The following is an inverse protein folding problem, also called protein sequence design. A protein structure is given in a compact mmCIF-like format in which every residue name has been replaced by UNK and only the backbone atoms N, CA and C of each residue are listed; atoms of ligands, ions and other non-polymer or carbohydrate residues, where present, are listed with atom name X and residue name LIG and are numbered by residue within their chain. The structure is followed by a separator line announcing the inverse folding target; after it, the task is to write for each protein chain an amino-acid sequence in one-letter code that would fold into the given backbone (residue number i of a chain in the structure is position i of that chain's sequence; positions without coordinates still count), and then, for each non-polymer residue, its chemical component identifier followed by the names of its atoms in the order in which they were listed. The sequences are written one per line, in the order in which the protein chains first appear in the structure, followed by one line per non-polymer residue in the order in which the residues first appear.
data_IF_819228776099
#
_entry.id   IF_819228776099
#
_cell.length_a   1.000
_cell.length_b   1.000
_cell.length_c   1.000
_cell.angle_alpha   90.00
_cell.angle_beta   90.00
_cell.angle_gamma   90.00
#
_symmetry.space_group_name_H-M   'P 1'
#
loop_
_entity.id
_entity.type
_entity.pdbx_description
1 polymer ?
#
# COMPACT_ATOMS: atom_id res chain seq x y z
N UNK A 1 0.03 -20.72 3.36
CA UNK A 1 1.25 -19.62 3.36
C UNK A 1 2.03 -18.97 4.48
N UNK A 2 3.28 -18.78 4.94
CA UNK A 2 4.14 -18.30 5.72
C UNK A 2 4.35 -16.83 5.72
N UNK A 3 4.50 -16.70 6.84
CA UNK A 3 4.56 -15.17 7.07
C UNK A 3 5.96 -14.59 6.20
N UNK A 4 6.65 -14.77 5.83
CA UNK A 4 8.03 -14.70 4.91
C UNK A 4 6.98 -14.76 3.79
N UNK A 5 7.00 -15.38 3.24
CA UNK A 5 5.93 -15.35 1.45
C UNK A 5 4.69 -14.42 1.69
N UNK A 6 3.63 -14.03 2.54
CA UNK A 6 3.05 -13.22 3.04
C UNK A 6 3.67 -12.16 2.64
N UNK A 7 4.72 -11.59 3.89
CA UNK A 7 5.80 -10.04 3.61
C UNK A 7 6.81 -10.25 2.10
N UNK A 8 7.08 -11.15 1.39
CA UNK A 8 7.38 -10.83 -0.27
C UNK A 8 6.23 -10.18 -1.07
N UNK A 9 4.96 -11.00 -1.02
CA UNK A 9 3.96 -10.72 -1.81
C UNK A 9 3.49 -9.33 -0.94
N UNK A 10 3.17 -8.90 0.15
CA UNK A 10 3.03 -7.81 0.15
C UNK A 10 4.17 -6.75 -0.17
N UNK A 11 5.20 -6.97 -0.12
CA UNK A 11 6.30 -5.90 -0.80
C UNK A 11 6.64 -5.91 -2.33
N UNK A 12 5.56 -6.99 -3.35
CA UNK A 12 5.31 -6.42 -4.25
C UNK A 12 4.42 -5.99 -4.83
N UNK A 13 3.27 -6.24 -3.84
CA UNK A 13 1.59 -5.50 -4.20
C UNK A 13 2.18 -3.99 -3.68
N UNK A 14 3.09 -3.73 -2.58
CA UNK A 14 3.07 -2.38 -2.69
C UNK A 14 3.71 -1.57 -3.15
N UNK A 15 4.88 -2.10 -4.13
CA UNK A 15 6.04 -1.66 -4.69
C UNK A 15 4.69 -1.12 -6.38
N UNK A 16 4.35 -2.11 -6.47
CA UNK A 16 3.08 -2.10 -7.98
C UNK A 16 2.23 -1.16 -7.52
N UNK A 17 1.73 -0.70 -6.39
CA UNK A 17 0.04 0.15 -6.03
C UNK A 17 1.16 1.38 -6.34
N UNK A 18 2.29 1.47 -5.62
CA UNK A 18 3.13 2.89 -5.64
C UNK A 18 3.51 3.32 -7.33
N UNK A 19 3.91 1.99 -7.91
CA UNK A 19 4.26 2.26 -9.23
C UNK A 19 3.08 2.74 -10.16
N UNK A 20 1.75 2.49 -10.17
CA UNK A 20 0.57 2.49 -11.03
C UNK A 20 0.30 3.67 -10.26
N UNK A 21 0.33 4.52 -8.72
CA UNK A 21 0.11 5.61 -8.44
C UNK A 21 0.48 6.96 -9.16
N UNK A 22 2.31 6.29 -9.05
CA UNK A 22 2.87 7.50 -10.00
C UNK A 22 2.70 7.47 -11.56
N UNK A 23 2.60 6.56 -12.59
CA UNK A 23 2.01 6.52 -13.73
C UNK A 23 0.94 7.06 -13.85
N UNK A 24 0.20 6.50 -12.58
CA UNK A 24 -1.57 7.57 -13.31
C UNK A 24 -1.38 9.49 -13.02
N UNK A 25 -0.21 9.54 -12.06
CA UNK A 25 -0.09 11.00 -11.41
C UNK A 25 0.17 11.48 -12.26
N UNK A 26 1.45 10.87 -13.01
CA UNK A 26 2.17 11.35 -14.33
C UNK A 26 1.13 11.63 -15.35
N UNK A 27 0.60 10.84 -15.56
CA UNK A 27 -0.60 11.00 -16.78
C UNK A 27 -1.52 12.11 -16.63
N UNK A 28 -1.95 11.91 -15.52
CA UNK A 28 -3.28 12.80 -14.90
C UNK A 28 -2.49 14.38 -15.01
N UNK A 29 -1.28 14.08 -14.83
CA UNK A 29 -0.88 16.17 -15.05
C UNK A 29 0.01 16.43 -16.20
N UNK A 30 0.13 15.57 -16.97
CA UNK A 30 0.98 15.50 -18.68
C UNK A 30 2.04 16.06 -18.01
N UNK A 31 2.72 15.51 -17.11
CA UNK A 31 4.23 15.74 -16.67
C UNK A 31 5.32 15.50 -18.04
N UNK A 32 5.15 14.73 -18.75
CA UNK A 32 5.84 14.60 -19.94
C UNK A 32 5.82 15.65 -20.86
N UNK A 33 5.04 16.65 -20.97
CA UNK A 33 4.98 18.14 -22.05
C UNK A 33 4.66 19.19 -20.90
N UNK A 34 4.74 18.77 -19.74
CA UNK A 34 4.69 19.86 -18.96
C UNK A 34 5.35 19.69 -17.63
N UNK A 35 6.55 19.37 -17.46
CA UNK A 35 7.46 18.56 -16.10
C UNK A 35 7.17 20.20 -14.82
N UNK A 36 6.75 19.76 -13.89
CA UNK A 36 7.07 20.42 -12.87
C UNK A 36 8.99 21.11 -12.57
N UNK A 37 9.06 21.82 -12.07
CA UNK A 37 9.92 22.80 -11.04
C UNK A 37 10.84 21.45 -10.52
N UNK A 38 12.18 21.69 -10.81
CA UNK A 38 12.31 20.99 -9.76
C UNK A 38 12.66 21.29 -8.47
N UNK A 39 12.05 20.16 -7.71
CA UNK A 39 12.22 20.79 -5.86
C UNK A 39 13.59 21.12 -5.80
N UNK A 40 13.16 21.90 -4.35
CA UNK A 40 14.11 23.00 -3.71
C UNK A 40 15.14 22.17 -3.09
N UNK A 41 14.53 20.83 -2.19
CA UNK A 41 15.34 20.37 -1.35
C UNK A 41 15.93 18.87 -2.19
N UNK A 42 17.05 18.91 -1.88
CA UNK A 42 17.58 17.83 -2.92
C UNK A 42 18.74 17.15 -2.27
N UNK A 43 18.05 15.95 -1.05
CA UNK A 43 18.95 15.36 -0.03
C UNK A 43 19.82 13.91 -0.90
N UNK A 44 21.43 14.01 -1.33
CA UNK A 44 21.47 13.36 -2.03
C UNK A 44 21.51 13.55 -3.43
N UNK A 45 22.16 12.15 -4.55
CA UNK A 45 22.93 12.16 -5.58
C UNK A 45 21.67 11.16 -6.39
N UNK A 46 20.14 10.98 -5.59
CA UNK A 46 19.36 10.08 -6.49
C UNK A 46 18.81 11.58 -7.25
N UNK A 47 18.64 12.10 -8.52
CA UNK A 47 18.18 13.05 -9.28
C UNK A 47 16.73 12.89 -9.93
N UNK A 48 16.34 11.21 -10.44
CA UNK A 48 15.29 10.71 -10.30
C UNK A 48 14.40 10.86 -9.62
N UNK A 49 14.27 11.32 -8.54
CA UNK A 49 13.52 11.67 -7.51
C UNK A 49 12.47 12.71 -7.78
N UNK A 50 13.35 13.62 -8.17
CA UNK A 50 12.64 15.01 -8.05
C UNK A 50 12.60 15.55 -10.25
N UNK A 51 12.83 14.39 -10.55
CA UNK A 51 12.27 14.61 -12.19
C UNK A 51 10.70 14.50 -12.34
N UNK A 52 9.84 15.12 -12.71
CA UNK A 52 8.45 14.88 -12.80
C UNK A 52 8.70 14.45 -14.37
N UNK A 53 9.30 14.86 -15.08
CA UNK A 53 8.92 14.49 -16.69
C UNK A 53 8.80 13.11 -17.26
N UNK A 54 9.31 12.10 -15.95
CA UNK A 54 9.45 10.22 -15.87
C UNK A 54 8.57 9.99 -14.68
N UNK A 55 8.68 9.08 -14.97
CA UNK A 55 8.01 8.05 -14.15
C UNK A 55 9.42 6.97 -13.01
N UNK A 56 9.90 7.86 -12.20
CA UNK A 56 10.82 6.53 -11.66
C UNK A 56 10.35 5.14 -11.26
N UNK A 57 11.64 4.33 -11.46
CA UNK A 57 11.32 2.84 -11.29
C UNK A 57 11.12 3.34 -9.43
N UNK A 58 10.44 1.86 -8.71
CA UNK A 58 9.95 1.91 -7.36
C UNK A 58 11.19 0.21 -7.29
N UNK A 59 12.15 1.00 -6.16
CA UNK A 59 12.73 -0.49 -5.87
C UNK A 59 11.32 -1.64 -5.10
N UNK A 60 11.44 -2.60 -4.98
CA UNK A 60 10.67 -3.87 -3.84
C UNK A 60 10.76 -3.66 -2.78
N UNK A 61 9.87 -3.44 -2.30
CA UNK A 61 9.44 -2.64 -1.01
C UNK A 61 10.02 -3.61 0.36
N UNK A 62 10.48 -3.31 1.34
CA UNK A 62 10.65 -4.03 2.54
C UNK A 62 9.30 -4.20 3.79
N UNK A 63 9.29 -4.94 4.20
CA UNK A 63 8.18 -5.21 5.00
C UNK A 63 8.55 -6.02 5.99
N UNK A 64 8.25 -4.88 7.20
CA UNK A 64 8.55 -5.33 8.87
C UNK A 64 7.07 -6.05 9.11
N UNK A 65 6.72 -6.91 10.07
CA UNK A 65 5.69 -6.67 10.64
C UNK A 65 5.82 -7.23 12.46
N UNK A 66 5.27 -6.46 13.02
CA UNK A 66 5.82 -6.66 14.49
C UNK A 66 4.07 -6.63 15.03
N UNK A 67 4.25 -7.48 16.50
CA UNK A 67 3.05 -8.02 17.18
C UNK A 67 2.87 -7.01 18.19
N UNK A 68 1.31 -6.24 17.83
CA UNK A 68 0.58 -6.00 19.34
C UNK A 68 -0.93 -6.51 19.81
N UNK A 69 -0.69 -5.38 21.30
CA UNK A 69 -1.62 -6.13 21.73
C UNK A 69 -3.00 -4.92 21.29
N UNK A 70 -3.07 -3.83 20.86
CA UNK A 70 -3.61 -2.69 20.83
C UNK A 70 -3.82 -2.91 19.42
N UNK A 71 -4.66 -1.82 18.92
CA UNK A 71 -4.92 -1.53 17.56
C UNK A 71 -4.01 -1.64 16.66
N UNK A 72 -4.53 -2.37 15.60
CA UNK A 72 -3.37 -2.27 14.53
C UNK A 72 -3.01 -1.41 13.66
N UNK A 73 -1.63 -1.42 12.97
CA UNK A 73 -1.95 0.12 12.52
C UNK A 73 -0.67 -0.06 11.38
N UNK A 74 -0.54 0.80 10.27
CA UNK A 74 0.14 0.53 9.16
C UNK A 74 0.98 2.21 8.66
N UNK A 75 2.68 1.82 8.96
CA UNK A 75 2.72 2.86 8.43
C UNK A 75 3.76 3.14 7.06
N UNK A 76 3.43 3.69 6.22
CA UNK A 76 4.10 3.68 4.84
C UNK A 76 4.77 4.93 4.48
N UNK A 77 5.64 5.49 4.28
CA UNK A 77 6.69 6.60 4.31
C UNK A 77 7.71 6.53 3.18
N UNK A 78 7.29 6.76 1.46
CA UNK A 78 8.26 6.72 0.53
C UNK A 78 8.54 8.15 0.24
N UNK A 79 9.78 8.39 -0.26
CA UNK A 79 10.49 9.48 -0.57
C UNK A 79 11.37 9.20 -1.49
N UNK A 80 11.54 9.13 -2.63
CA UNK A 80 12.28 8.62 -3.54
C UNK A 80 13.73 9.48 -3.51
N UNK A 81 14.07 10.31 -3.44
CA UNK A 81 15.41 11.65 -3.58
C UNK A 81 16.40 10.65 -2.29
N UNK A 82 15.48 10.15 -1.37
CA UNK A 82 16.42 9.39 -0.38
C UNK A 82 17.28 8.31 -0.73
N UNK A 83 16.80 7.20 -1.89
CA UNK A 83 17.19 6.79 -2.70
C UNK A 83 17.46 4.69 -1.81
N UNK A 84 16.06 4.96 -0.74
CA UNK A 84 16.18 4.16 0.11
C UNK A 84 14.42 2.89 -1.20
N UNK A 85 14.83 1.82 -0.28
CA UNK A 85 12.89 1.21 -0.42
C UNK A 85 12.12 1.67 0.07
N UNK A 86 10.66 1.86 -0.27
CA UNK A 86 10.17 2.05 0.23
C UNK A 86 9.74 0.62 1.55
N UNK A 87 9.77 1.41 2.59
CA UNK A 87 9.87 0.64 4.24
C UNK A 87 8.27 0.56 4.95
N UNK A 88 7.57 0.10 4.66
CA UNK A 88 6.16 -0.61 5.31
C UNK A 88 6.52 -1.74 7.17
N UNK A 89 5.74 -0.42 7.92
CA UNK A 89 5.84 -1.24 8.91
C UNK A 89 4.03 -1.63 9.50
N UNK A 90 4.43 -2.69 9.35
CA UNK A 90 2.72 -3.31 10.17
C UNK A 90 2.43 -3.83 11.81
N UNK A 91 2.06 -2.77 12.35
CA UNK A 91 1.87 -3.80 13.37
C UNK A 91 0.13 -4.29 13.56
N UNK A 92 0.44 -5.87 14.03
CA UNK A 92 -0.46 -6.64 13.45
C UNK A 92 -0.79 -6.98 14.84
N UNK A 93 -2.15 -7.71 14.88
CA UNK A 93 -2.31 -8.76 16.30
C UNK A 93 -1.67 -9.93 15.97
N UNK A 94 -1.78 -10.46 17.35
CA UNK A 94 -0.91 -12.19 17.53
C UNK A 94 -1.90 -13.11 16.26
N UNK A 95 -3.23 -12.98 16.05
CA UNK A 95 -3.95 -13.45 15.44
C UNK A 95 -3.70 -13.29 13.58
N UNK A 96 -3.14 -12.24 13.63
CA UNK A 96 -2.97 -12.24 12.21
C UNK A 96 -2.44 -13.21 11.47
N UNK A 97 -1.61 -14.29 11.72
CA UNK A 97 -1.15 -15.14 11.44
C UNK A 97 -1.87 -16.35 11.28
N UNK A 98 -2.76 -16.70 11.88
CA UNK A 98 -3.81 -17.33 11.60
C UNK A 98 -5.31 -17.20 10.74
N UNK A 99 -5.53 -15.74 11.06
CA UNK A 99 -6.38 -15.08 10.79
C UNK A 99 -6.34 -14.62 8.83
N UNK A 100 -5.01 -14.20 8.57
CA UNK A 100 -4.79 -13.59 7.18
C UNK A 100 -3.76 -14.65 6.49
N UNK A 101 -2.76 -14.64 6.87
CA UNK A 101 -1.76 -15.38 6.34
C UNK A 101 -2.09 -16.68 6.17
N UNK A 102 -2.41 -17.52 6.99
CA UNK A 102 -2.30 -19.12 7.19
C UNK A 102 -3.55 -19.11 5.70
N UNK A 103 -4.80 -18.53 5.73
CA UNK A 103 -5.95 -18.51 5.09
C UNK A 103 -5.11 -17.80 3.54
N UNK A 104 -4.52 -17.68 3.02
CA UNK A 104 -4.13 -16.55 2.15
C UNK A 104 -4.77 -15.30 2.14
N UNK A 105 -4.77 -14.63 2.74
CA UNK A 105 -5.70 -13.23 2.56
C UNK A 105 -4.83 -11.94 2.51
N UNK A 106 -2.97 -12.01 2.88
CA UNK A 106 -2.40 -11.15 2.99
C UNK A 106 -2.52 -9.99 2.08
N UNK A 107 -3.48 -10.71 1.52
CA UNK A 107 -3.22 -9.50 -0.07
C UNK A 107 -4.68 -9.87 -0.62
N UNK A 108 -6.34 -8.96 -0.44
CA UNK A 108 -6.91 -8.85 -1.05
C UNK A 108 -7.38 -7.61 -1.84
N UNK A 109 -7.83 -7.79 -3.22
CA UNK A 109 -8.21 -6.60 -4.31
C UNK A 109 -7.05 -5.91 -4.64
N UNK A 110 -5.92 -6.09 -4.98
CA UNK A 110 -4.32 -5.56 -5.17
C UNK A 110 -3.82 -4.69 -3.31
N UNK A 111 -4.69 -4.95 -2.43
CA UNK A 111 -4.68 -4.25 -1.16
C UNK A 111 -4.08 -5.37 0.00
N UNK A 112 -3.38 -4.61 0.63
CA UNK A 112 -2.64 -5.66 2.10
C UNK A 112 -3.77 -5.90 2.78
N UNK A 113 -3.96 -7.36 3.41
CA UNK A 113 -4.87 -6.78 4.64
C UNK A 113 -4.09 -7.13 5.88
N UNK A 114 -4.12 -6.17 7.16
CA UNK A 114 -3.79 -6.08 8.23
C UNK A 114 -4.35 -6.63 9.91
N UNK A 115 -5.53 -6.82 9.13
CA UNK A 115 -6.42 -7.52 10.34
C UNK A 115 -8.08 -7.64 9.85
N UNK A 116 -8.56 -8.75 10.27
CA UNK A 116 -10.04 -9.17 9.95
C UNK A 116 -10.31 -8.26 11.31
N UNK A 117 -11.68 -7.82 10.88
CA UNK A 117 -12.21 -7.13 11.68
C UNK A 117 -13.87 -7.87 12.20
N UNK A 118 -14.19 -7.97 11.17
CA UNK A 118 -16.00 -9.23 11.37
C UNK A 118 -15.72 -10.16 10.11
N UNK A 119 -16.94 -11.21 10.75
CA UNK A 119 -16.85 -12.68 10.05
C UNK A 119 -17.57 -12.58 9.84
N UNK A 120 -18.80 -12.84 8.42
CA UNK A 120 -19.52 -13.65 7.82
C UNK A 120 -19.24 -15.27 7.63
N UNK A 121 -20.44 -16.02 7.75
CA UNK A 121 -20.75 -17.46 7.72
C UNK A 121 -21.12 -17.77 6.30
N UNK A 122 -20.13 -18.07 4.98
CA UNK A 122 -20.09 -18.41 3.69
C UNK A 122 -20.67 -20.22 3.34
N UNK A 123 -20.89 -20.54 2.43
CA UNK A 123 -21.19 -21.63 1.92
C UNK A 123 -20.14 -22.60 2.15
N UNK A 124 -18.61 -22.29 1.96
CA UNK A 124 -17.49 -22.96 2.43
C UNK A 124 -17.15 -22.54 3.45
N UNK A 125 -17.93 -22.01 4.51
CA UNK A 125 -17.08 -21.70 5.74
C UNK A 125 -17.04 -20.17 6.36
N UNK A 126 -16.06 -19.88 7.21
CA UNK A 126 -15.83 -18.53 7.87
C UNK A 126 -15.22 -17.69 6.88
N UNK A 127 -15.48 -16.80 6.67
CA UNK A 127 -14.78 -15.58 5.46
C UNK A 127 -14.79 -14.08 6.41
N UNK A 128 -13.97 -13.66 6.23
CA UNK A 128 -14.18 -11.89 6.28
C UNK A 128 -14.93 -11.23 5.94
N UNK A 129 -16.02 -10.57 6.72
CA UNK A 129 -16.84 -9.57 6.02
C UNK A 129 -16.62 -7.68 6.18
N UNK A 130 -15.48 -8.20 6.50
CA UNK A 130 -15.03 -6.69 6.95
C UNK A 130 -13.23 -7.15 7.45
N UNK A 131 -12.37 -5.91 6.64
CA UNK A 131 -10.88 -6.16 7.24
C UNK A 131 -10.52 -4.57 6.92
N UNK A 132 -9.47 -4.52 8.19
CA UNK A 132 -8.53 -3.32 8.22
C UNK A 132 -7.46 -3.68 7.18
N UNK A 133 -7.21 -2.56 6.08
CA UNK A 133 -6.36 -2.80 4.88
C UNK A 133 -5.51 -1.52 5.00
N UNK A 134 -4.68 -1.42 4.11
CA UNK A 134 -3.46 -0.54 3.34
C UNK A 134 -4.04 0.31 2.47
N UNK A 135 -4.39 1.68 2.45
CA UNK A 135 -4.74 2.38 1.38
C UNK A 135 -3.13 3.51 0.89
N UNK A 136 -3.02 3.20 -0.08
CA UNK A 136 -1.87 3.71 -0.53
C UNK A 136 -2.17 5.23 -1.35
N UNK A 137 -1.43 6.52 -1.22
CA UNK A 137 -1.93 7.51 -1.89
C UNK A 137 -0.38 7.72 -2.77
N UNK A 138 -0.01 8.47 -3.70
CA UNK A 138 1.52 8.76 -4.34
C UNK A 138 1.09 10.58 -4.45
N UNK A 139 1.70 10.88 -4.69
CA UNK A 139 2.10 12.90 -5.36
C UNK A 139 3.67 12.92 -5.69
N UNK A 140 2.90 13.93 -6.15
CA UNK A 140 4.45 14.92 -6.41
C UNK A 140 4.59 16.27 -6.01
N UNK A 141 5.48 16.10 -4.63
CA UNK A 141 5.64 17.41 -3.88
C UNK A 141 7.10 18.16 -4.64
N UNK A 142 5.92 19.68 -5.55
CA UNK A 142 6.81 20.40 -6.46
C UNK A 142 7.31 21.17 -5.46
N UNK A 143 7.54 21.32 -4.15
CA UNK A 143 8.17 21.86 -2.93
C UNK A 143 9.60 21.32 -2.61
N UNK A 144 9.41 20.46 -1.51
CA UNK A 144 10.84 20.03 -1.01
C UNK A 144 11.14 18.50 -1.78
N UNK A 145 9.94 17.76 -2.10
CA UNK A 145 10.50 16.20 -2.14
C UNK A 145 10.31 15.30 -3.40
N UNK A 146 9.51 16.03 -4.70
CA UNK A 146 9.03 15.14 -5.62
C UNK A 146 8.39 14.03 -5.62
N UNK A 147 8.86 12.83 -6.03
CA UNK A 147 8.20 11.35 -6.11
C UNK A 147 7.77 10.77 -4.60
N UNK A 148 6.76 10.89 -4.01
CA UNK A 148 6.20 10.45 -3.20
C UNK A 148 5.07 9.48 -2.87
N UNK A 149 5.02 8.68 -1.79
CA UNK A 149 4.09 7.64 -1.48
C UNK A 149 3.94 7.87 0.11
N UNK A 150 2.75 7.36 0.51
CA UNK A 150 2.29 7.12 1.62
C UNK A 150 1.19 6.03 2.15
N UNK A 151 1.07 5.04 3.01
CA UNK A 151 -0.41 4.53 3.62
C UNK A 151 -0.50 4.54 4.75
N UNK A 152 -2.05 4.34 4.63
CA UNK A 152 -2.58 4.05 6.21
C UNK A 152 -3.89 3.36 6.68
N UNK A 153 -4.12 2.99 7.32
CA UNK A 153 -5.26 1.81 7.48
C UNK A 153 -6.44 2.95 7.01
N UNK A 154 -7.33 1.98 6.60
CA UNK A 154 -8.68 2.05 5.83
C UNK A 154 -9.47 0.74 6.14
N UNK A 155 -10.67 0.81 6.84
CA UNK A 155 -12.05 -0.39 6.57
C UNK A 155 -12.27 -0.50 5.25
N UNK A 156 -12.61 -1.46 5.04
CA UNK A 156 -13.49 -2.29 3.54
C UNK A 156 -14.23 -3.38 4.43
N UNK A 157 -15.25 -2.95 3.59
CA UNK A 157 -15.57 -4.66 3.29
C UNK A 157 -15.65 -5.19 2.07
N UNK A 158 -16.30 -6.56 2.49
CA UNK A 158 -15.45 -7.28 1.62
C UNK A 158 -16.53 -8.30 0.81
N UNK A 159 -16.55 -7.99 -0.53
CA UNK A 159 -17.75 -8.81 -1.34
C UNK A 159 -16.74 -9.85 -2.02
N UNK A 160 -17.78 -10.70 -2.18
CA UNK A 160 -17.41 -12.56 -1.96
C UNK A 160 -18.38 -12.70 -3.21
N UNK A 161 -19.14 -11.82 -3.79
CA UNK A 161 -19.93 -12.17 -5.42
C UNK A 161 -18.98 -12.39 -6.37
N UNK A 162 -17.72 -11.76 -6.64
CA UNK A 162 -17.31 -11.96 -7.91
C UNK A 162 -15.73 -13.48 -7.72
N UNK A 163 -15.28 -13.86 -8.28
CA UNK A 163 -14.72 -15.23 -8.16
C UNK A 163 -13.28 -14.96 -7.42
N UNK A 164 -12.67 -13.61 -7.26
CA UNK A 164 -11.87 -13.11 -6.04
C UNK A 164 -12.15 -12.18 -5.08
N UNK A 165 -12.09 -12.02 -4.32
CA UNK A 165 -12.92 -10.70 -3.21
C UNK A 165 -12.71 -9.44 -3.61
N UNK A 166 -13.58 -9.16 -3.65
CA UNK A 166 -13.47 -7.47 -3.49
C UNK A 166 -13.47 -6.89 -2.47
N UNK A 167 -12.45 -5.42 -2.37
CA UNK A 167 -12.85 -4.53 -1.01
C UNK A 167 -13.76 -3.25 -1.69
N UNK A 168 -14.42 -2.67 -0.82
CA UNK A 168 -15.91 -1.83 -1.04
C UNK A 168 -15.19 -0.72 0.33
N UNK A 169 -14.96 0.56 -0.18
CA UNK A 169 -15.19 1.17 1.29
C UNK A 169 -15.83 1.25 2.19
N UNK A 170 -15.91 0.70 3.43
CA UNK A 170 -16.75 1.07 4.54
C UNK A 170 -17.55 2.76 4.45
N UNK A 171 -16.72 3.13 4.45
CA UNK A 171 -17.13 4.51 4.22
C UNK A 171 -17.37 5.46 2.89
N UNK A 172 -18.63 6.02 2.27
CA UNK A 172 -19.32 6.10 1.61
C UNK A 172 -18.28 7.71 0.97
N UNK A 173 -17.96 8.63 1.88
CA UNK A 173 -17.60 9.90 1.88
C UNK A 173 -15.91 9.88 0.43
N UNK A 174 -15.01 8.81 0.93
CA UNK A 174 -14.26 8.58 -0.20
C UNK A 174 -14.27 7.92 -1.38
N UNK A 175 -15.35 7.78 -2.26
CA UNK A 175 -15.36 7.19 -3.45
C UNK A 175 -14.57 8.34 -4.44
#
# INVERSE_FOLDING_TARGET
MQVKEARELIGQVVTARIECGFARLHQEHEFARHPRPVPAFRPGDHAPGHDSSRVPAVPLAEVATTVTDDQPKVFLSFRMEYGGRPYRDMCVRRSWLHQVVRPGWAVMDDRVVVDVLEWATGPTGRRPSKVASCWIWTDFDEGPHGWRAWGDMREYDVDWRAQAPVLVPSDPVLR
#
